data_IF_082872738736
#
_entry.id   IF_082872738736
#
_cell.length_a   1.000
_cell.length_b   1.000
_cell.length_c   1.000
_cell.angle_alpha   90.00
_cell.angle_beta   90.00
_cell.angle_gamma   90.00
#
_symmetry.space_group_name_H-M   'P 1'
#
loop_
_entity.id
_entity.type
_entity.pdbx_description
1 polymer ?
#
# COMPACT_ATOMS: atom_id res chain seq x y z
N UNK A 1 5.47 -4.71 -16.33
CA UNK A 1 4.46 -4.64 -15.94
C UNK A 1 4.01 -3.35 -15.18
N UNK A 2 3.35 -2.52 -15.27
CA UNK A 2 2.70 -1.57 -14.03
C UNK A 2 1.89 -1.58 -13.06
N UNK A 3 2.87 -2.06 -12.18
CA UNK A 3 1.70 -2.57 -10.65
C UNK A 3 1.08 -0.91 -9.93
N UNK A 4 0.33 -1.71 -9.22
CA UNK A 4 -1.09 -0.48 -8.70
C UNK A 4 -0.79 -1.36 -7.25
N UNK A 5 -1.05 0.23 -6.40
CA UNK A 5 -1.31 -0.17 -5.12
C UNK A 5 -2.71 0.16 -4.63
N UNK A 6 -3.43 -1.10 -3.64
CA UNK A 6 -3.94 -0.95 -3.18
C UNK A 6 -4.09 -0.69 -1.48
N UNK A 7 -4.95 0.00 -0.31
CA UNK A 7 -4.74 -0.27 0.93
C UNK A 7 -5.51 -2.14 1.25
N UNK A 8 -4.64 -2.55 1.94
CA UNK A 8 -5.73 -3.95 2.70
C UNK A 8 -5.38 -3.79 4.33
N UNK A 9 -6.32 -4.03 4.81
CA UNK A 9 -6.33 -3.66 6.49
C UNK A 9 -6.87 -5.24 6.69
N UNK A 10 -6.62 -5.03 7.88
CA UNK A 10 -6.50 -6.39 8.48
C UNK A 10 -6.93 -5.61 10.21
N UNK A 11 -7.97 -5.86 10.95
CA UNK A 11 -8.71 -5.32 11.88
C UNK A 11 -9.31 -6.82 13.08
N UNK A 12 -8.68 -7.75 13.82
CA UNK A 12 -9.52 -8.73 14.12
C UNK A 12 -9.69 -9.78 13.55
N UNK A 13 -8.82 -10.20 12.39
CA UNK A 13 -8.94 -11.20 11.28
C UNK A 13 -10.02 -10.40 10.21
N UNK A 14 -10.42 -9.39 10.27
CA UNK A 14 -11.56 -8.96 9.48
C UNK A 14 -10.65 -8.36 7.93
N UNK A 15 -10.32 -9.18 7.02
CA UNK A 15 -9.95 -8.60 5.96
C UNK A 15 -10.49 -7.63 5.17
N UNK A 16 -10.02 -6.41 4.70
CA UNK A 16 -10.77 -5.93 3.68
C UNK A 16 -9.91 -5.49 2.46
N UNK A 17 -9.81 -5.45 1.51
CA UNK A 17 -9.09 -4.94 0.20
C UNK A 17 -9.97 -3.71 -0.10
N UNK A 18 -9.31 -2.24 -0.10
CA UNK A 18 -9.95 -1.49 -0.53
C UNK A 18 -9.56 -1.19 -1.99
N UNK A 19 -10.80 -1.00 -2.73
CA UNK A 19 -10.47 -0.81 -4.74
C UNK A 19 -10.21 0.45 -4.99
N UNK A 20 -9.99 1.53 -4.19
CA UNK A 20 -9.13 2.75 -4.68
C UNK A 20 -7.56 2.34 -4.89
N UNK A 21 -7.13 2.62 -6.00
CA UNK A 21 -5.70 2.56 -6.30
C UNK A 21 -5.17 3.73 -5.82
N UNK A 22 -3.63 3.62 -5.76
CA UNK A 22 -2.72 4.78 -5.30
C UNK A 22 -1.47 4.71 -5.78
N UNK A 23 -2.19 5.17 -7.64
CA UNK A 23 -1.52 5.33 -8.64
C UNK A 23 -0.24 6.41 -8.59
N UNK A 24 -0.65 7.87 -8.31
CA UNK A 24 0.53 8.85 -7.39
C UNK A 24 1.83 8.14 -6.52
N UNK A 25 1.04 7.62 -5.74
CA UNK A 25 1.89 6.99 -4.60
C UNK A 25 3.07 5.98 -5.08
N UNK A 26 2.63 4.85 -6.23
CA UNK A 26 3.64 4.15 -6.94
C UNK A 26 4.82 4.74 -7.25
N UNK A 27 4.19 5.18 -8.43
CA UNK A 27 4.41 6.01 -9.91
C UNK A 27 6.01 7.19 -8.64
N UNK A 28 5.53 8.22 -8.03
CA UNK A 28 6.63 8.62 -7.02
C UNK A 28 7.48 7.98 -5.53
N UNK A 29 7.20 6.96 -5.89
CA UNK A 29 7.73 5.93 -5.04
C UNK A 29 8.85 6.47 -4.26
N UNK A 30 9.90 6.44 -4.96
CA UNK A 30 11.35 6.79 -4.83
C UNK A 30 11.98 8.35 -3.88
N UNK A 31 10.40 8.91 -4.66
CA UNK A 31 10.70 10.05 -4.57
C UNK A 31 9.86 10.76 -2.25
N UNK A 32 8.70 10.00 -2.48
CA UNK A 32 8.44 9.48 -1.15
C UNK A 32 9.28 9.24 -0.69
N UNK A 33 10.26 8.23 -0.54
CA UNK A 33 11.28 7.40 -0.10
C UNK A 33 11.86 8.32 0.85
N UNK A 34 12.54 9.01 0.22
CA UNK A 34 13.89 10.26 -0.07
C UNK A 34 12.91 11.09 0.77
N UNK A 35 11.77 11.53 0.54
CA UNK A 35 11.02 12.69 1.63
C UNK A 35 10.67 11.74 3.27
N UNK A 36 10.61 10.36 3.49
CA UNK A 36 10.53 9.97 4.20
C UNK A 36 11.63 9.48 5.26
N UNK A 37 12.82 9.75 4.10
CA UNK A 37 14.36 9.88 5.02
C UNK A 37 14.49 11.05 6.05
N UNK A 38 13.91 12.14 4.57
CA UNK A 38 14.60 13.31 5.25
C UNK A 38 13.91 13.92 6.74
N UNK A 39 12.20 13.15 6.62
CA UNK A 39 11.87 13.58 7.73
C UNK A 39 11.81 12.95 9.14
N UNK A 40 12.85 11.67 8.99
CA UNK A 40 12.84 10.88 10.02
C UNK A 40 11.92 9.77 10.11
N UNK A 41 11.14 9.51 9.28
CA UNK A 41 9.49 8.52 9.19
C UNK A 41 9.80 7.16 8.17
N UNK A 42 9.43 6.25 8.54
CA UNK A 42 9.09 5.22 7.52
C UNK A 42 8.84 5.18 6.45
N UNK A 43 9.74 5.11 5.66
CA UNK A 43 9.58 4.70 4.01
C UNK A 43 8.26 4.02 3.54
N UNK A 44 7.61 4.47 2.76
CA UNK A 44 6.67 4.22 1.94
C UNK A 44 6.67 2.71 1.07
N UNK A 45 7.72 2.54 0.69
CA UNK A 45 7.83 1.16 0.20
C UNK A 45 8.47 -0.33 1.26
N UNK A 46 8.20 0.30 2.76
CA UNK A 46 8.08 -0.66 3.59
C UNK A 46 6.59 -0.85 3.84
N UNK A 47 6.01 -0.39 3.47
CA UNK A 47 4.12 -0.67 3.63
C UNK A 47 3.91 -1.69 2.33
N UNK A 48 4.61 -1.24 1.55
CA UNK A 48 4.17 -2.47 0.36
C UNK A 48 4.60 -3.88 0.47
N UNK A 49 3.33 -4.67 0.28
CA UNK A 49 3.03 -6.05 0.38
C UNK A 49 3.27 -6.77 -1.35
N UNK A 50 4.43 -7.66 -1.69
CA UNK A 50 4.30 -7.75 -2.83
C UNK A 50 3.69 -9.07 -3.44
N UNK A 51 2.89 -9.82 -2.16
CA UNK A 51 3.11 -11.32 -2.18
C UNK A 51 1.54 -11.29 -3.36
N UNK A 52 0.75 -10.57 -3.56
CA UNK A 52 -0.04 -10.74 -4.71
C UNK A 52 1.00 -10.99 -6.48
N UNK A 53 1.93 -9.97 -6.78
CA UNK A 53 2.67 -10.07 -8.34
C UNK A 53 3.46 -11.22 -7.75
N UNK A 54 4.08 -11.55 -6.75
CA UNK A 54 5.40 -12.71 -6.72
C UNK A 54 3.83 -13.90 -6.94
N UNK A 55 2.69 -13.95 -6.44
CA UNK A 55 2.33 -15.17 -6.48
C UNK A 55 1.56 -15.70 -8.26
N UNK A 56 1.55 -14.31 -8.72
CA UNK A 56 1.25 -14.24 -10.45
C UNK A 56 1.95 -14.52 -10.72
N UNK A 57 3.21 -14.31 -10.90
CA UNK A 57 5.07 -14.68 -11.61
C UNK A 57 5.49 -15.97 -11.29
N UNK A 58 5.05 -16.59 -10.27
CA UNK A 58 4.94 -17.59 -9.77
C UNK A 58 4.10 -18.81 -10.77
N UNK A 59 2.72 -18.97 -10.72
CA UNK A 59 1.85 -19.15 -11.82
C UNK A 59 2.10 -19.31 -12.97
N UNK A 60 3.11 -17.94 -13.12
CA UNK A 60 3.13 -17.97 -15.34
C UNK A 60 4.54 -18.73 -15.10
N UNK A 61 5.30 -19.02 -14.61
CA UNK A 61 6.62 -19.76 -14.66
C UNK A 61 6.12 -20.92 -14.63
N UNK A 62 5.17 -21.39 -14.00
CA UNK A 62 4.81 -22.82 -13.71
C UNK A 62 4.30 -23.39 -14.79
N UNK A 63 3.43 -22.51 -15.96
CA UNK A 63 2.13 -22.44 -16.99
C UNK A 63 1.09 -22.86 -16.22
N UNK A 64 0.85 -22.94 -15.18
CA UNK A 64 -0.34 -23.15 -14.51
C UNK A 64 -1.43 -22.20 -14.36
N UNK A 65 -1.63 -21.85 -15.18
CA UNK A 65 -2.81 -21.06 -15.13
C UNK A 65 -4.19 -21.40 -14.61
N UNK A 66 -4.16 -22.50 -14.45
CA UNK A 66 -5.22 -23.12 -13.53
C UNK A 66 -4.76 -23.96 -12.19
N UNK A 67 -4.12 -22.90 -11.41
CA UNK A 67 -4.46 -23.40 -9.54
C UNK A 67 -5.58 -23.52 -9.68
N UNK A 68 -6.80 -24.01 -9.65
CA UNK A 68 -7.91 -24.60 -9.02
C UNK A 68 -7.46 -24.54 -7.17
N UNK A 69 -6.92 -23.75 -6.64
CA UNK A 69 -6.84 -23.60 -5.16
C UNK A 69 -7.86 -22.94 -5.36
N UNK A 70 -9.15 -23.45 -4.43
CA UNK A 70 -10.08 -22.42 -3.96
C UNK A 70 -9.96 -21.15 -2.92
N UNK A 71 -10.47 -20.46 -3.58
CA UNK A 71 -9.91 -18.93 -2.72
C UNK A 71 -9.90 -18.98 -1.47
N UNK A 72 -8.58 -18.44 -0.57
CA UNK A 72 -8.95 -18.37 0.83
C UNK A 72 -10.57 -18.15 1.32
N UNK A 73 -10.96 -18.63 2.55
CA UNK A 73 -12.43 -18.24 2.51
C UNK A 73 -12.06 -16.94 3.10
N UNK A 74 -11.06 -16.25 4.19
CA UNK A 74 -10.87 -15.16 4.89
C UNK A 74 -10.80 -13.75 3.99
N UNK A 75 -9.99 -14.30 2.83
CA UNK A 75 -9.55 -12.88 2.00
C UNK A 75 -10.30 -12.98 0.87
N UNK A 76 -10.91 -14.54 0.49
CA UNK A 76 -11.30 -14.74 -1.20
C UNK A 76 -10.30 -14.19 -2.34
N UNK A 77 -8.64 -14.64 -1.97
CA UNK A 77 -7.62 -14.39 -3.06
C UNK A 77 -7.02 -15.86 -3.00
N UNK A 78 -6.32 -16.33 -3.78
CA UNK A 78 -5.31 -16.91 -4.19
C UNK A 78 -4.70 -17.28 -3.17
N UNK A 79 -4.24 -16.35 -1.90
CA UNK A 79 -3.47 -16.81 -0.66
C UNK A 79 -4.08 -15.77 0.86
N UNK A 80 -3.55 -16.58 1.55
CA UNK A 80 -4.11 -16.14 3.04
C UNK A 80 -3.78 -14.60 3.49
N UNK A 81 -4.44 -14.70 4.61
CA UNK A 81 -3.73 -13.41 5.14
C UNK A 81 -2.62 -13.56 6.12
N UNK A 82 -1.92 -14.89 6.30
CA UNK A 82 -1.04 -15.28 7.08
C UNK A 82 0.31 -15.16 5.47
N UNK A 83 0.54 -15.05 4.70
CA UNK A 83 0.85 -14.69 3.45
C UNK A 83 1.75 -13.56 3.01
N UNK A 84 0.72 -12.74 3.62
CA UNK A 84 0.72 -11.06 3.60
C UNK A 84 2.03 -10.64 4.69
N UNK A 85 2.49 -9.65 4.39
CA UNK A 85 2.95 -8.62 5.31
C UNK A 85 2.28 -7.91 6.33
N UNK A 86 1.97 -7.69 7.22
CA UNK A 86 0.97 -7.04 8.17
C UNK A 86 1.57 -5.78 9.40
N UNK A 87 1.90 -4.54 8.62
CA UNK A 87 2.56 -3.59 9.67
C UNK A 87 1.38 -2.67 10.35
N UNK A 88 1.67 -2.28 11.75
CA UNK A 88 0.85 -1.69 12.34
C UNK A 88 0.45 -0.48 11.74
N UNK A 89 -1.08 -0.05 12.11
CA UNK A 89 -1.20 1.22 11.11
C UNK A 89 -1.09 2.59 12.04
N UNK A 90 -0.91 2.66 13.27
CA UNK A 90 0.00 3.65 13.54
C UNK A 90 1.75 4.09 13.10
N UNK A 91 2.08 3.29 12.49
CA UNK A 91 3.54 3.33 11.82
C UNK A 91 3.36 3.86 10.50
N UNK A 92 2.49 3.40 9.38
CA UNK A 92 1.44 3.89 8.48
C UNK A 92 1.21 5.54 8.74
N UNK A 93 0.18 5.41 9.45
CA UNK A 93 -0.40 7.18 10.00
C UNK A 93 0.90 8.31 9.98
N UNK A 94 1.74 7.88 11.16
CA UNK A 94 2.66 8.86 11.22
C UNK A 94 3.69 9.25 10.18
N UNK A 95 3.71 8.20 9.32
CA UNK A 95 4.37 8.51 7.65
C UNK A 95 3.86 8.98 6.81
N UNK A 96 2.46 8.87 6.65
CA UNK A 96 1.17 9.67 5.86
C UNK A 96 1.27 10.91 6.60
N UNK A 97 0.86 11.44 7.47
CA UNK A 97 0.79 13.11 8.28
C UNK A 97 1.76 13.59 8.24
N UNK A 98 3.17 12.78 8.12
CA UNK A 98 4.27 13.75 8.33
C UNK A 98 4.89 14.16 6.31
N UNK A 99 4.40 13.22 5.34
CA UNK A 99 4.64 13.67 4.10
C UNK A 99 3.42 14.88 3.21
N UNK A 100 2.35 14.46 4.05
CA UNK A 100 1.32 15.39 3.82
C UNK A 100 1.25 17.25 4.43
N UNK A 101 1.65 16.98 5.59
CA UNK A 101 2.17 18.35 6.29
C UNK A 101 3.34 18.68 5.33
N UNK A 102 4.29 18.08 4.48
CA UNK A 102 5.12 18.50 4.28
C UNK A 102 4.98 18.76 2.66
N UNK A 103 4.14 18.23 2.06
CA UNK A 103 3.74 18.24 0.61
C UNK A 103 2.76 19.52 0.70
N UNK A 104 2.13 20.00 1.81
CA UNK A 104 1.33 20.98 1.98
C UNK A 104 1.76 22.35 1.51
N UNK A 105 2.84 22.35 2.27
CA UNK A 105 3.43 24.16 2.77
C UNK A 105 4.69 23.88 1.78
N UNK A 106 5.34 22.62 1.14
CA UNK A 106 6.69 22.94 0.23
C UNK A 106 6.50 21.78 -0.91
N UNK A 107 7.60 22.54 -1.87
CA UNK A 107 7.17 21.52 -3.20
C UNK A 107 8.54 21.21 -3.11
N UNK A 108 9.09 20.05 -2.53
CA UNK A 108 10.12 19.12 -2.36
C UNK A 108 10.88 19.14 -3.89
N UNK A 109 11.96 19.00 -4.00
CA UNK A 109 12.53 18.74 -5.25
C UNK A 109 12.98 17.54 -5.74
N UNK A 110 12.76 16.07 -4.66
CA UNK A 110 12.40 14.93 -4.95
C UNK A 110 11.43 14.20 -5.87
N UNK A 111 10.08 15.59 -5.60
CA UNK A 111 9.07 15.05 -6.17
C UNK A 111 8.72 16.22 -7.38
N UNK A 112 9.73 16.43 -8.33
CA UNK A 112 9.49 17.66 -9.39
C UNK A 112 8.92 17.09 -10.45
N UNK A 113 7.87 17.83 -10.51
CA UNK A 113 6.65 17.47 -11.64
C UNK A 113 5.78 16.52 -11.70
N UNK A 114 5.81 16.13 -10.59
CA UNK A 114 4.78 15.27 -10.11
C UNK A 114 3.64 16.01 -9.53
N UNK A 115 2.34 15.55 -9.82
CA UNK A 115 1.11 16.02 -9.30
C UNK A 115 0.75 15.91 -7.89
N UNK A 116 1.58 16.93 -7.46
CA UNK A 116 1.27 17.39 -5.92
C UNK A 116 0.25 16.92 -5.37
N UNK A 117 -0.92 17.88 -5.62
CA UNK A 117 -2.29 17.43 -5.46
C UNK A 117 -3.07 16.16 -5.50
N UNK A 118 -2.80 15.39 -6.67
CA UNK A 118 -3.39 14.35 -6.49
C UNK A 118 -2.91 13.52 -5.50
N UNK A 119 -0.99 13.53 -5.53
CA UNK A 119 -0.48 12.70 -4.53
C UNK A 119 -0.81 12.83 -2.88
N UNK A 120 -1.39 14.23 -2.90
CA UNK A 120 -1.94 13.89 -1.32
C UNK A 120 -3.30 13.95 -1.02
N UNK A 121 -3.97 13.72 -2.26
CA UNK A 121 -5.79 13.28 -1.99
C UNK A 121 -5.14 11.78 -2.11
N UNK A 122 -4.42 11.14 -2.52
CA UNK A 122 -4.10 9.97 -2.27
C UNK A 122 -3.63 9.19 -0.85
N UNK A 123 -2.46 10.13 -0.35
CA UNK A 123 -2.21 9.71 0.49
C UNK A 123 -3.26 10.34 2.23
N UNK A 124 -3.93 11.39 1.93
CA UNK A 124 -4.97 11.57 2.65
C UNK A 124 -5.82 10.62 2.18
N UNK A 125 -6.38 9.78 1.61
CA UNK A 125 -7.17 8.69 1.34
C UNK A 125 -6.62 7.83 1.72
N UNK A 126 -5.57 7.23 2.19
CA UNK A 126 -5.02 6.51 3.16
C UNK A 126 -5.09 6.75 4.52
N UNK A 127 -4.67 8.10 5.24
CA UNK A 127 -5.25 8.47 6.36
C UNK A 127 -6.76 8.19 6.96
N UNK A 128 -7.63 8.97 5.65
CA UNK A 128 -9.24 8.47 5.86
C UNK A 128 -9.23 7.12 6.20
N UNK A 129 -8.68 6.08 5.27
CA UNK A 129 -9.65 4.70 5.42
C UNK A 129 -8.75 4.23 6.73
N UNK A 130 -7.42 4.18 7.53
CA UNK A 130 -6.96 3.51 8.44
C UNK A 130 -7.43 4.50 9.72
N UNK A 131 -7.34 5.78 10.01
CA UNK A 131 -7.81 6.34 10.98
C UNK A 131 -8.91 5.96 11.83
N UNK A 132 -10.04 5.15 11.43
CA UNK A 132 -10.87 4.59 12.77
C UNK A 132 -10.24 3.18 12.98
N UNK A 133 -9.76 2.57 11.98
CA UNK A 133 -8.69 1.34 12.66
C UNK A 133 -7.29 1.46 13.56
N UNK A 134 -6.93 2.75 13.04
CA UNK A 134 -5.75 2.92 14.46
C UNK A 134 -5.96 2.59 15.51
N UNK A 135 -7.39 3.28 15.93
CA UNK A 135 -7.99 3.01 16.74
C UNK A 135 -7.92 2.07 17.98
N UNK A 136 -8.32 0.95 16.73
CA UNK A 136 -8.50 -0.88 17.11
C UNK A 136 -7.43 -1.27 17.24
N UNK A 137 -5.90 -0.75 16.83
CA UNK A 137 -5.32 -1.02 16.94
C UNK A 137 -4.87 -2.15 15.64
N UNK A 138 -5.43 -1.90 14.43
CA UNK A 138 -5.68 -2.81 13.27
C UNK A 138 -4.19 -2.21 12.38
N UNK A 139 -3.56 -3.37 11.69
CA UNK A 139 -2.60 -3.58 11.21
C UNK A 139 -2.91 -2.97 9.77
N UNK A 140 -2.15 -2.78 8.59
CA UNK A 140 -2.52 -2.56 7.07
C UNK A 140 -1.19 -2.84 6.18
N UNK A 141 -0.98 -3.16 5.11
CA UNK A 141 -0.01 -3.01 4.03
C UNK A 141 -0.65 -2.07 2.66
N UNK A 142 0.50 -1.88 2.01
CA UNK A 142 -0.02 -1.21 1.03
C UNK A 142 0.43 -2.46 -0.47
N UNK A 143 -1.16 -3.15 -1.07
CA UNK A 143 -0.94 -4.56 -1.78
C UNK A 143 -0.66 -4.18 -2.87
N UNK A 144 0.35 -4.79 -3.59
CA UNK A 144 0.91 -4.29 -5.04
C UNK A 144 0.12 -5.61 -5.54
N UNK A 145 -0.83 -5.15 -6.94
CA UNK A 145 -1.26 -5.98 -7.80
C UNK A 145 -0.78 -5.70 -9.55
N UNK A 146 -0.69 -6.57 -10.03
CA UNK A 146 -0.18 -6.26 -11.28
C UNK A 146 -1.84 -5.38 -11.72
N UNK A 147 -1.28 -4.40 -12.80
CA UNK A 147 -2.83 -3.88 -13.87
C UNK A 147 -3.34 -5.12 -14.77
N UNK A 148 -4.01 -5.45 -15.53
CA UNK A 148 -4.49 -6.06 -16.40
C UNK A 148 -4.75 -4.80 -17.34
#
# INVERSE_FOLDING_TARGET
MSAILHIATLCNRQFQLHPASLRQVIVHLDGLDALCKTLGVTPISHFIDLTAVEFEEAAALTGDTNTSSSPDPETGLAYGIEDMEWLPISTGMISFEALISHLQRNRPKELNGAPLMQLVEELQRCETTLAPLEIEGGQFNLSACTSA
#
